data_IF_396510817952
#
_entry.id   IF_396510817952
#
_cell.length_a   1.000
_cell.length_b   1.000
_cell.length_c   1.000
_cell.angle_alpha   90.00
_cell.angle_beta   90.00
_cell.angle_gamma   90.00
#
_symmetry.space_group_name_H-M   'P 1'
#
loop_
_entity.id
_entity.type
_entity.pdbx_description
1 polymer ?
#
# COMPACT_ATOMS: atom_id res chain seq x y z
N UNK A 1 -4.18 -12.35 5.54
CA UNK A 1 -5.43 -13.57 4.90
C UNK A 1 -4.13 -14.57 4.76
N UNK A 2 -3.01 -14.79 4.58
CA UNK A 2 -2.64 -16.51 4.72
C UNK A 2 -3.25 -17.59 5.42
N UNK A 3 -3.51 -17.29 6.46
CA UNK A 3 -4.03 -18.07 7.57
C UNK A 3 -5.53 -17.97 7.26
N UNK A 4 -6.36 -17.14 7.04
CA UNK A 4 -7.84 -17.20 6.62
C UNK A 4 -7.87 -18.18 5.00
N UNK A 5 -6.99 -17.94 4.59
CA UNK A 5 -6.91 -18.13 3.10
C UNK A 5 -6.64 -20.35 3.29
N UNK A 6 -6.26 -20.09 4.49
CA UNK A 6 -5.59 -22.22 4.85
C UNK A 6 -7.01 -22.34 5.42
N UNK A 7 -7.56 -21.75 6.19
CA UNK A 7 -8.94 -22.13 6.83
C UNK A 7 -10.36 -22.06 5.93
N UNK A 8 -9.82 -21.08 4.43
CA UNK A 8 -11.32 -20.87 3.71
C UNK A 8 -10.96 -20.68 2.62
N UNK A 9 -10.33 -22.18 2.28
CA UNK A 9 -9.42 -22.49 1.02
C UNK A 9 -11.07 -22.58 -0.08
N UNK A 10 -11.66 -23.21 0.17
CA UNK A 10 -12.74 -23.02 -1.09
C UNK A 10 -13.74 -21.45 -0.92
N UNK A 11 -13.61 -20.82 -0.21
CA UNK A 11 -14.33 -19.34 -0.46
C UNK A 11 -13.64 -18.48 -1.80
N UNK A 12 -14.43 -18.23 -2.75
CA UNK A 12 -14.02 -17.37 -3.93
C UNK A 12 -13.75 -15.65 -3.11
N UNK A 13 -14.79 -15.28 -2.29
CA UNK A 13 -14.57 -14.27 -1.78
C UNK A 13 -13.15 -14.19 -0.41
N UNK A 14 -12.82 -15.35 -0.03
CA UNK A 14 -11.39 -15.09 0.81
C UNK A 14 -10.69 -15.60 -0.18
N UNK A 15 -10.66 -15.86 -1.49
CA UNK A 15 -9.46 -15.83 -2.86
C UNK A 15 -9.44 -14.87 -3.18
N UNK A 16 -10.17 -13.75 -3.68
CA UNK A 16 -10.87 -12.41 -3.78
C UNK A 16 -9.89 -11.47 -2.78
N UNK A 17 -10.32 -11.72 -1.70
CA UNK A 17 -9.63 -10.78 -0.45
C UNK A 17 -8.31 -10.80 -0.65
N UNK A 18 -7.68 -12.51 -0.85
CA UNK A 18 -6.38 -12.46 -0.77
C UNK A 18 -5.25 -11.97 -2.03
N UNK A 19 -6.20 -12.33 -3.16
CA UNK A 19 -5.57 -11.69 -3.69
C UNK A 19 -5.60 -9.84 -4.23
N UNK A 20 -6.34 -8.77 -3.78
CA UNK A 20 -6.31 -8.14 -3.60
C UNK A 20 -5.40 -7.68 -2.43
N UNK A 21 -4.89 -8.60 -1.00
CA UNK A 21 -3.99 -8.25 -0.12
C UNK A 21 -2.55 -8.25 -1.14
N UNK A 22 -2.55 -9.46 -2.13
CA UNK A 22 -1.30 -9.47 -2.80
C UNK A 22 -0.95 -7.40 -3.61
N UNK A 23 -2.28 -7.55 -4.51
CA UNK A 23 -2.10 -6.20 -5.20
C UNK A 23 -1.46 -5.01 -4.54
N UNK A 24 -2.57 -4.83 -3.09
CA UNK A 24 -1.97 -3.53 -2.46
C UNK A 24 -0.74 -3.82 -1.52
N UNK A 25 -0.36 -4.70 -1.22
CA UNK A 25 0.99 -5.18 -0.19
C UNK A 25 2.11 -4.82 -1.44
N UNK A 26 2.15 -4.81 -2.70
CA UNK A 26 2.82 -4.85 -3.82
C UNK A 26 3.42 -3.03 -3.54
N UNK A 27 2.61 -2.46 -3.43
CA UNK A 27 2.33 -0.46 -2.61
C UNK A 27 3.64 -0.77 -1.57
N UNK A 28 3.63 -1.51 -0.81
CA UNK A 28 4.17 -1.40 0.71
C UNK A 28 5.53 -1.90 0.33
N UNK A 29 5.78 -3.27 -0.88
CA UNK A 29 6.86 -3.41 -1.06
C UNK A 29 8.01 -2.47 -2.06
N UNK A 30 7.10 -1.62 -3.54
CA UNK A 30 7.54 -1.10 -4.08
C UNK A 30 8.06 0.22 -3.36
N UNK A 31 6.90 0.74 -2.55
CA UNK A 31 7.53 1.81 -1.63
C UNK A 31 8.58 1.72 -0.81
N UNK A 32 8.76 1.11 0.22
CA UNK A 32 9.43 0.57 1.09
C UNK A 32 11.01 0.48 0.65
N UNK A 33 11.21 -0.59 -0.29
CA UNK A 33 12.42 -0.52 -0.98
C UNK A 33 12.85 0.51 -1.88
N UNK A 34 11.82 0.98 -2.51
CA UNK A 34 12.55 2.32 -3.68
C UNK A 34 12.68 3.59 -2.63
N UNK A 35 11.64 3.81 -1.80
CA UNK A 35 12.43 5.37 -1.02
C UNK A 35 12.31 4.95 0.62
N UNK A 36 12.42 4.26 0.95
CA UNK A 36 12.49 3.95 2.72
C UNK A 36 13.71 3.48 3.13
N UNK A 37 14.05 2.13 2.55
CA UNK A 37 15.05 1.06 2.90
C UNK A 37 16.51 2.16 3.05
N UNK A 38 16.85 2.89 2.27
CA UNK A 38 18.22 3.39 2.55
C UNK A 38 18.41 4.13 3.77
N UNK A 39 17.63 4.13 4.97
CA UNK A 39 17.25 4.99 6.01
C UNK A 39 18.41 4.37 7.08
N UNK A 40 19.52 4.79 7.34
CA UNK A 40 20.31 3.95 8.13
C UNK A 40 20.16 3.66 9.29
N UNK A 41 19.13 4.35 9.92
CA UNK A 41 18.55 4.10 11.70
C UNK A 41 17.88 2.91 11.27
N UNK A 42 17.78 2.02 9.90
CA UNK A 42 17.10 0.58 9.87
C UNK A 42 17.93 -0.17 9.73
N UNK A 43 19.34 -0.04 9.34
CA UNK A 43 20.10 -1.24 9.37
C UNK A 43 21.44 -0.98 10.54
N UNK A 44 21.49 0.10 10.78
CA UNK A 44 22.70 0.19 12.22
C UNK A 44 22.10 -0.92 13.88
N UNK A 45 23.10 -1.06 14.80
CA UNK A 45 22.84 -1.57 15.97
C UNK A 45 21.49 -0.96 16.86
N UNK A 46 21.09 -1.48 17.07
CA UNK A 46 20.01 -2.73 17.30
C UNK A 46 19.80 -3.39 15.70
N UNK A 47 20.42 -4.21 15.28
CA UNK A 47 19.99 -5.25 14.03
C UNK A 47 18.33 -5.71 13.73
N UNK A 48 17.80 -5.43 15.56
CA UNK A 48 15.99 -5.62 15.80
C UNK A 48 15.15 -5.03 14.82
N UNK A 49 15.56 -3.54 14.40
CA UNK A 49 14.67 -2.56 12.78
C UNK A 49 14.98 -3.56 12.11
N UNK A 50 15.86 -4.07 11.33
CA UNK A 50 16.38 -4.53 10.30
C UNK A 50 15.62 -5.89 9.73
N UNK A 51 15.58 -6.56 11.01
CA UNK A 51 15.16 -7.81 10.34
C UNK A 51 13.72 -7.76 10.81
N UNK A 52 13.08 -7.16 11.77
CA UNK A 52 11.73 -6.07 11.63
C UNK A 52 11.26 -6.09 9.84
N UNK A 53 11.70 -5.01 9.50
CA UNK A 53 11.79 -4.86 8.08
C UNK A 53 11.91 -5.63 6.93
N UNK A 54 12.61 -6.21 7.19
CA UNK A 54 13.48 -7.33 6.26
C UNK A 54 11.87 -8.34 6.10
N UNK A 55 11.51 -9.36 7.60
CA UNK A 55 10.39 -9.71 7.65
C UNK A 55 9.31 -8.67 7.24
N UNK A 56 8.65 -7.75 7.52
CA UNK A 56 7.35 -6.89 7.35
C UNK A 56 7.33 -6.33 5.62
N UNK A 57 8.71 -6.00 5.33
CA UNK A 57 8.58 -5.40 3.66
C UNK A 57 9.52 -6.17 2.26
N UNK A 58 9.87 -6.99 2.84
CA UNK A 58 9.80 -8.13 1.58
C UNK A 58 9.49 -9.56 1.86
N UNK A 59 10.03 -10.62 2.94
CA UNK A 59 9.62 -11.71 2.98
C UNK A 59 7.81 -12.01 3.72
N UNK A 60 6.94 -11.12 4.36
CA UNK A 60 5.73 -11.21 3.72
C UNK A 60 4.42 -11.14 1.91
N UNK A 61 5.12 -9.71 1.88
CA UNK A 61 5.05 -9.70 0.67
C UNK A 61 5.20 -10.84 -0.42
N UNK A 62 6.60 -11.57 -0.46
CA UNK A 62 7.27 -12.15 -1.64
C UNK A 62 6.37 -13.53 -1.14
N UNK A 63 6.15 -13.88 0.31
CA UNK A 63 5.29 -15.22 0.51
C UNK A 63 4.06 -15.15 -0.26
N UNK A 64 2.94 -13.89 -0.09
CA UNK A 64 2.09 -13.27 -0.75
C UNK A 64 1.99 -13.59 -2.21
N UNK A 65 3.24 -13.55 -3.10
CA UNK A 65 3.03 -13.49 -4.08
C UNK A 65 3.02 -14.80 -4.72
N UNK A 66 4.33 -15.57 -4.24
CA UNK A 66 4.17 -17.10 -4.54
C UNK A 66 3.00 -17.68 -4.20
N UNK A 67 2.64 -17.39 -3.30
CA UNK A 67 1.53 -18.59 -2.72
C UNK A 67 -0.15 -18.16 -3.71
N UNK A 68 -0.27 -16.63 -4.05
CA UNK A 68 -1.10 -15.93 -5.25
C UNK A 68 -1.11 -17.22 -6.29
N UNK A 69 0.70 -17.38 -6.67
CA UNK A 69 0.75 -17.95 -8.18
C UNK A 69 0.58 -19.45 -7.98
N UNK A 70 0.44 -20.03 -6.89
CA UNK A 70 -0.08 -21.22 -6.52
C UNK A 70 -1.32 -21.62 -6.80
N UNK A 71 -2.36 -20.83 -6.26
CA UNK A 71 -3.55 -20.49 -6.49
C UNK A 71 -4.24 -20.16 -7.46
N UNK A 72 -3.56 -19.13 -8.37
CA UNK A 72 -3.75 -18.29 -9.08
C UNK A 72 -4.92 -19.32 -10.07
N UNK A 73 -5.23 -20.20 -10.59
CA UNK A 73 -5.95 -21.01 -11.42
C UNK A 73 -7.70 -21.14 -10.64
N UNK A 74 -7.32 -21.08 -9.35
CA UNK A 74 -8.62 -20.80 -8.44
C UNK A 74 -9.31 -19.49 -8.55
N UNK A 75 -8.81 -18.58 -8.73
CA UNK A 75 -8.75 -17.20 -8.41
C UNK A 75 -9.73 -16.71 -9.75
N UNK A 76 -10.62 -15.89 -9.35
CA UNK A 76 -11.20 -14.74 -10.38
C UNK A 76 -11.71 -13.87 -9.75
N UNK A 77 -11.61 -12.99 -11.24
CA UNK A 77 -11.46 -11.07 -10.29
C UNK A 77 -12.93 -10.89 -11.03
N UNK A 78 -13.60 -9.80 -10.49
CA UNK A 78 -14.80 -9.31 -11.30
C UNK A 78 -14.59 -7.56 -11.28
N UNK A 79 -15.31 -6.92 -11.55
CA UNK A 79 -15.39 -5.70 -11.94
C UNK A 79 -15.78 -4.89 -10.20
N UNK A 80 -16.38 -5.86 -9.28
CA UNK A 80 -16.17 -5.22 -7.56
C UNK A 80 -15.24 -5.33 -7.11
N UNK A 81 -14.26 -6.41 -7.62
CA UNK A 81 -12.75 -6.74 -6.94
C UNK A 81 -12.41 -5.01 -6.99
N UNK A 82 -11.89 -4.41 -8.14
CA UNK A 82 -11.68 -3.46 -8.44
C UNK A 82 -12.28 -2.34 -7.82
N UNK A 83 -13.60 -2.29 -7.60
CA UNK A 83 -13.96 -1.14 -6.79
C UNK A 83 -13.53 -1.63 -5.16
N UNK A 84 -13.67 -2.14 -4.70
CA UNK A 84 -13.29 -2.81 -3.45
C UNK A 84 -11.71 -2.45 -2.81
N UNK A 85 -10.57 -2.69 -4.04
CA UNK A 85 -9.08 -2.11 -4.06
C UNK A 85 -9.39 -0.74 -3.67
N UNK A 86 -9.87 0.04 -4.69
CA UNK A 86 -10.29 1.90 -4.58
C UNK A 86 -10.73 2.32 -3.65
N UNK A 87 -11.78 1.35 -3.09
CA UNK A 87 -12.38 1.62 -1.35
C UNK A 87 -11.46 1.75 -0.37
N UNK A 88 -10.46 0.28 -0.30
CA UNK A 88 -9.56 0.32 0.46
C UNK A 88 -8.29 1.27 0.84
N UNK A 89 -7.89 1.78 -0.67
CA UNK A 89 -6.95 2.91 -0.89
C UNK A 89 -7.22 4.04 -0.48
N UNK A 90 -9.29 4.68 -0.77
CA UNK A 90 -9.28 5.86 -0.65
C UNK A 90 -9.94 5.71 1.16
N UNK A 91 -10.50 4.78 1.70
CA UNK A 91 -10.63 4.73 3.20
C UNK A 91 -9.13 4.73 3.99
N UNK A 92 -8.15 4.34 3.47
CA UNK A 92 -6.58 4.89 3.98
C UNK A 92 -6.27 6.06 3.74
N UNK A 93 -6.71 6.66 2.78
CA UNK A 93 -6.16 8.51 2.56
C UNK A 93 -6.85 8.98 3.19
N UNK A 94 -8.21 8.63 3.63
CA UNK A 94 -8.96 9.78 4.37
C UNK A 94 -8.69 9.22 5.54
N UNK A 95 -8.41 8.02 5.96
CA UNK A 95 -7.83 7.58 7.81
C UNK A 95 -6.33 8.77 8.12
N UNK A 96 -5.87 8.79 7.05
CA UNK A 96 -4.29 9.73 6.97
C UNK A 96 -4.49 10.82 6.95
N UNK A 97 -5.60 11.25 6.37
CA UNK A 97 -6.12 13.09 6.18
C UNK A 97 -6.81 13.07 7.74
N UNK A 98 -7.68 12.53 8.78
CA UNK A 98 -8.16 12.41 9.71
C UNK A 98 -6.87 12.22 10.72
N UNK A 99 -5.69 11.55 10.70
CA UNK A 99 -4.72 11.76 11.96
C UNK A 99 -4.13 12.97 11.33
N UNK A 100 -3.77 13.46 10.32
CA UNK A 100 -3.26 14.90 9.89
C UNK A 100 -3.65 15.78 11.02
N UNK A 101 -5.37 15.95 10.22
CA UNK A 101 -5.57 17.17 10.69
C UNK A 101 -5.98 17.52 12.18
N UNK A 102 -6.37 16.59 12.87
CA UNK A 102 -6.35 15.62 14.56
C UNK A 102 -5.66 16.14 15.36
N UNK A 103 -4.17 16.22 14.77
CA UNK A 103 -3.49 15.98 15.48
C UNK A 103 -2.44 17.16 15.14
N UNK A 104 -2.78 18.20 14.31
CA UNK A 104 -2.09 19.69 13.87
C UNK A 104 -1.31 20.28 14.83
N UNK A 105 -0.16 20.63 14.58
CA UNK A 105 0.39 21.74 15.39
C UNK A 105 -0.28 20.64 17.60
N UNK A 106 -0.18 19.70 17.31
CA UNK A 106 -0.04 19.33 19.06
C UNK A 106 0.99 18.45 19.50
N UNK A 107 1.77 17.57 18.07
CA UNK A 107 3.09 17.73 18.36
C UNK A 107 4.46 18.09 17.90
N UNK A 108 3.85 18.45 16.62
CA UNK A 108 5.19 19.28 15.72
C UNK A 108 4.59 20.85 15.23
N UNK A 109 5.05 22.08 15.33
CA UNK A 109 4.43 22.84 14.99
C UNK A 109 4.18 23.32 13.26
N UNK A 110 3.10 23.53 13.29
CA UNK A 110 2.50 23.96 11.66
C UNK A 110 2.29 22.61 10.95
N UNK A 111 2.37 21.15 11.65
CA UNK A 111 2.46 19.97 11.00
C UNK A 111 1.28 19.04 12.18
N UNK A 112 0.57 18.23 11.14
CA UNK A 112 0.33 16.86 11.90
C UNK A 112 0.68 15.63 11.45
N UNK A 113 0.55 14.40 12.34
CA UNK A 113 1.37 13.22 12.22
C UNK A 113 0.93 13.17 11.23
N UNK A 114 2.16 12.51 10.37
CA UNK A 114 1.76 11.95 8.92
C UNK A 114 3.09 10.20 9.11
N UNK A 115 1.44 9.15 8.59
CA UNK A 115 2.09 8.13 8.46
C UNK A 115 3.16 7.47 7.94
N UNK A 116 3.16 8.26 6.28
CA UNK A 116 4.08 7.56 5.25
C UNK A 116 4.96 9.29 5.38
N UNK A 117 6.05 9.62 5.19
CA UNK A 117 6.44 10.83 4.74
C UNK A 117 6.70 11.51 3.25
N UNK A 118 6.04 10.46 2.31
CA UNK A 118 5.14 10.49 0.61
C UNK A 118 3.49 11.48 0.84
N UNK A 119 3.28 11.26 1.85
CA UNK A 119 1.90 11.37 1.95
C UNK A 119 1.54 12.75 2.61
N UNK A 120 2.63 13.23 2.97
CA UNK A 120 2.98 14.61 4.11
C UNK A 120 1.97 15.88 3.27
N UNK A 121 0.91 15.75 3.58
CA UNK A 121 -0.16 16.85 3.02
C UNK A 121 0.60 18.53 2.86
N UNK A 122 1.58 19.09 3.90
CA UNK A 122 2.03 19.89 3.76
C UNK A 122 3.67 19.73 3.14
N UNK A 123 4.18 19.04 2.57
CA UNK A 123 5.32 18.35 2.25
C UNK A 123 5.49 17.22 1.43
N UNK A 124 4.57 17.54 0.14
CA UNK A 124 3.60 16.27 -0.77
C UNK A 124 5.24 15.54 -1.46
N UNK A 125 4.88 14.25 -1.19
CA UNK A 125 6.02 13.62 -2.26
C UNK A 125 7.51 14.40 -1.89
N UNK A 126 7.88 14.42 -0.60
CA UNK A 126 8.91 14.84 0.11
C UNK A 126 9.41 15.99 -0.98
N UNK A 127 8.44 16.84 -1.17
CA UNK A 127 8.83 18.35 -1.39
C UNK A 127 8.90 19.30 0.00
N UNK A 128 10.17 20.04 0.00
CA UNK A 128 9.94 20.93 0.98
C UNK A 128 10.12 22.36 0.62
N UNK A 129 10.12 22.92 -0.45
CA UNK A 129 10.15 24.24 -1.11
C UNK A 129 8.57 24.57 -0.87
N UNK A 130 8.75 26.09 -0.28
CA UNK A 130 7.04 27.03 0.26
C UNK A 130 6.43 27.04 -1.02
N UNK A 131 6.45 26.72 -2.08
CA UNK A 131 5.52 27.28 -3.22
C UNK A 131 4.42 26.64 -3.23
N UNK A 132 2.97 27.31 -2.56
CA UNK A 132 1.57 26.91 -2.36
C UNK A 132 1.28 26.23 -3.45
N UNK A 133 1.12 26.61 -4.74
CA UNK A 133 1.08 26.19 -5.83
C UNK A 133 1.33 24.51 -6.03
N UNK A 134 2.73 24.51 -5.98
CA UNK A 134 3.40 23.33 -6.32
C UNK A 134 3.06 22.07 -4.69
N UNK A 135 2.60 22.77 -3.87
CA UNK A 135 2.48 21.44 -2.55
C UNK A 135 0.87 21.42 -3.36
N UNK A 136 0.13 22.33 -4.02
CA UNK A 136 -1.32 21.98 -4.15
C UNK A 136 -1.55 20.92 -5.12
N UNK A 137 -0.96 21.13 -6.16
CA UNK A 137 -0.12 20.44 -7.74
C UNK A 137 0.00 18.68 -7.44
N UNK A 138 1.11 18.58 -6.45
CA UNK A 138 1.48 17.99 -5.68
C UNK A 138 0.51 16.61 -4.74
N UNK A 139 -0.48 17.28 -4.26
CA UNK A 139 -1.09 16.68 -3.65
C UNK A 139 -2.86 16.03 -4.53
N UNK A 140 -2.66 17.22 -5.22
CA UNK A 140 -3.47 16.66 -5.86
C UNK A 140 -3.58 15.49 -7.38
N UNK A 141 -2.01 15.58 -7.44
CA UNK A 141 -1.19 14.27 -8.29
C UNK A 141 -1.42 13.12 -7.24
N UNK A 142 -1.10 12.91 -5.98
CA UNK A 142 -1.49 11.98 -4.84
C UNK A 142 -2.34 11.36 -5.21
N UNK A 143 -3.80 11.75 -4.69
CA UNK A 143 -5.26 11.69 -4.72
C UNK A 143 -5.27 10.94 -6.30
N UNK A 144 -5.10 11.42 -7.50
CA UNK A 144 -5.25 10.87 -8.63
C UNK A 144 -4.46 9.39 -8.68
N UNK A 145 -3.51 9.23 -7.93
CA UNK A 145 -2.49 8.00 -8.30
C UNK A 145 -3.43 6.91 -7.27
N UNK A 146 -3.76 7.79 -6.36
CA UNK A 146 -4.71 7.18 -5.20
C UNK A 146 -5.58 6.52 -5.61
N UNK A 147 -6.86 6.35 -7.14
CA UNK A 147 -7.10 6.15 -8.11
C UNK A 147 -6.92 5.04 -9.25
N UNK A 148 -5.86 5.61 -9.07
CA UNK A 148 -4.65 4.87 -10.73
C UNK A 148 -4.27 3.80 -10.38
N UNK A 149 -3.34 3.99 -9.08
CA UNK A 149 -2.52 2.75 -8.66
C UNK A 149 -3.19 1.39 -7.99
N UNK A 150 -4.21 0.86 -7.43
CA UNK A 150 -5.25 -0.17 -7.08
C UNK A 150 -5.54 -0.48 -8.85
N UNK A 151 -5.86 0.25 -9.53
CA UNK A 151 -6.72 -0.17 -10.35
C UNK A 151 -4.99 -0.49 -11.30
N UNK A 152 -4.32 -0.37 -11.40
CA UNK A 152 -3.37 -0.72 -12.49
C UNK A 152 -2.97 -2.08 -11.90
N UNK A 153 -2.63 -2.25 -10.26
CA UNK A 153 -2.08 -3.37 -9.65
C UNK A 153 -3.06 -4.50 -9.64
N UNK A 154 -4.02 -4.00 -9.73
CA UNK A 154 -4.80 -5.31 -9.73
C UNK A 154 -4.47 -5.96 -11.26
N UNK A 155 -4.54 -5.30 -12.21
CA UNK A 155 -4.61 -5.49 -13.73
C UNK A 155 -3.27 -5.90 -13.77
N UNK A 156 -2.33 -5.51 -13.16
CA UNK A 156 -1.23 -6.26 -13.23
C UNK A 156 -0.81 -7.45 -12.90
N UNK A 157 -1.04 -7.82 -11.65
CA UNK A 157 -1.52 -9.24 -10.97
C UNK A 157 -2.28 -9.93 -11.61
N UNK A 158 -3.28 -9.55 -12.30
CA UNK A 158 -4.27 -10.44 -13.07
C UNK A 158 -4.09 -11.11 -14.51
N UNK A 159 -2.75 -10.05 -14.92
CA UNK A 159 -1.93 -10.16 -16.35
C UNK A 159 -0.33 -11.10 -15.81
N UNK A 160 0.16 -10.56 -15.22
CA UNK A 160 1.02 -11.93 -14.32
C UNK A 160 0.91 -13.17 -13.83
N UNK A 161 -0.62 -13.10 -13.43
CA UNK A 161 -0.78 -14.83 -12.78
C UNK A 161 -1.64 -15.61 -13.77
N UNK A 162 -1.95 -14.74 -15.27
CA UNK A 162 -3.20 -14.98 -15.88
C UNK A 162 -4.31 -15.44 -15.31
N UNK A 163 -4.88 -14.98 -14.10
CA UNK A 163 -6.15 -15.09 -13.59
C UNK A 163 -7.50 -14.73 -14.65
N UNK A 164 -8.16 -15.38 -14.38
CA UNK A 164 -9.52 -15.45 -15.52
C UNK A 164 -10.10 -14.41 -14.69
N UNK A 165 -11.33 -13.86 -15.88
CA UNK A 165 -12.42 -12.95 -15.28
C UNK A 165 -13.68 -13.55 -14.97
N UNK A 166 -14.34 -12.94 -14.18
CA UNK A 166 -15.70 -13.78 -14.88
C UNK A 166 -16.87 -12.17 -15.07
#
# INVERSE_FOLDING_TARGET
MLIVLGVKRQSMTVKRLFFLSVALITVTFIVYWALISYKQSTWEKPYYEAIKSILTHAIHPIIGFIILGLIRKEVSISSKTIKIAIIIVICYLIFAFIVYLSTYSRFVEYRGVVIYSFLDFAYPLFYKAGNPLIVLLLNATIIIIAFALPIGLVYFWKAVYRIKNI
#
